data_IF_606444098676
#
_entry.id   IF_606444098676
#
_cell.length_a   1.000
_cell.length_b   1.000
_cell.length_c   1.000
_cell.angle_alpha   90.00
_cell.angle_beta   90.00
_cell.angle_gamma   90.00
#
_symmetry.space_group_name_H-M   'P 1'
#
loop_
_entity.id
_entity.type
_entity.pdbx_description
1 polymer ?
#
# COMPACT_ATOMS: atom_id res chain seq x y z
N UNK A 1 -20.55 -2.28 -16.79
CA UNK A 1 -20.01 -2.75 -15.91
C UNK A 1 -19.44 -4.08 -16.72
N UNK A 2 -19.70 -4.25 -17.82
CA UNK A 2 -20.22 -6.00 -18.02
C UNK A 2 -18.62 -6.57 -18.65
N UNK A 3 -17.34 -5.76 -17.82
CA UNK A 3 -16.20 -6.20 -18.27
C UNK A 3 -15.53 -6.09 -17.69
N UNK A 4 -15.67 -6.07 -16.28
CA UNK A 4 -15.13 -5.72 -15.15
C UNK A 4 -14.10 -7.16 -14.61
N UNK A 5 -15.37 -8.45 -14.50
CA UNK A 5 -14.37 -9.89 -14.29
C UNK A 5 -13.52 -10.05 -15.21
N UNK A 6 -13.87 -9.41 -16.54
CA UNK A 6 -12.94 -10.24 -17.98
C UNK A 6 -11.11 -9.55 -17.35
N UNK A 7 -11.66 -7.72 -17.27
CA UNK A 7 -10.60 -6.91 -16.53
C UNK A 7 -9.38 -7.68 -15.95
N UNK A 8 -10.42 -7.69 -14.40
CA UNK A 8 -9.66 -8.18 -13.48
C UNK A 8 -9.01 -9.86 -13.78
N UNK A 9 -9.75 -10.61 -13.99
CA UNK A 9 -8.95 -12.24 -14.56
C UNK A 9 -7.48 -11.85 -15.38
N UNK A 10 -8.16 -11.09 -16.67
CA UNK A 10 -6.87 -10.69 -17.41
C UNK A 10 -5.96 -9.99 -16.98
N UNK A 11 -5.75 -9.28 -15.96
CA UNK A 11 -4.76 -8.43 -15.12
C UNK A 11 -4.27 -9.48 -14.51
N UNK A 12 -4.78 -10.40 -13.43
CA UNK A 12 -4.38 -11.33 -12.43
C UNK A 12 -3.55 -12.02 -13.47
N UNK A 13 -4.26 -12.84 -14.60
CA UNK A 13 -2.87 -13.92 -15.12
C UNK A 13 -1.40 -13.04 -15.77
N UNK A 14 -1.04 -12.03 -15.42
CA UNK A 14 0.02 -11.29 -15.71
C UNK A 14 0.97 -11.41 -14.95
N UNK A 15 1.67 -12.03 -14.70
CA UNK A 15 2.62 -12.38 -13.64
C UNK A 15 4.03 -10.77 -13.16
N UNK A 16 3.05 -10.03 -12.62
CA UNK A 16 3.91 -8.19 -12.15
C UNK A 16 4.52 -8.19 -10.90
N UNK A 17 4.98 -9.32 -10.89
CA UNK A 17 5.71 -9.65 -9.07
C UNK A 17 7.11 -8.17 -9.20
N UNK A 18 7.01 -7.67 -8.01
CA UNK A 18 8.08 -6.39 -7.84
C UNK A 18 9.03 -7.20 -7.35
N UNK A 19 10.34 -6.34 -6.92
CA UNK A 19 11.56 -7.11 -6.49
C UNK A 19 12.37 -6.04 -6.05
N UNK A 20 12.19 -6.16 -4.42
CA UNK A 20 13.32 -5.32 -3.73
C UNK A 20 14.86 -5.35 -3.82
N UNK A 21 15.73 -4.23 -3.34
CA UNK A 21 16.80 -4.15 -3.79
C UNK A 21 17.24 -4.35 -5.46
N UNK A 22 16.50 -3.89 -6.13
CA UNK A 22 16.71 -3.38 -7.54
C UNK A 22 16.44 -1.91 -7.86
N UNK A 23 17.67 -1.61 -8.08
CA UNK A 23 17.80 0.02 -8.95
C UNK A 23 17.11 0.56 -9.83
N UNK A 24 16.83 -0.54 -10.79
CA UNK A 24 16.09 -0.05 -12.23
C UNK A 24 14.23 -0.13 -11.32
N UNK A 25 13.58 0.72 -12.30
CA UNK A 25 12.06 0.80 -11.93
C UNK A 25 11.64 1.05 -13.27
N UNK A 26 10.84 0.02 -13.67
CA UNK A 26 9.85 -1.12 -12.91
C UNK A 26 10.94 -2.16 -12.49
N UNK A 27 10.67 -2.86 -11.29
CA UNK A 27 11.96 -3.64 -10.99
C UNK A 27 11.90 -5.11 -12.02
N UNK A 28 10.89 -5.52 -12.59
CA UNK A 28 10.72 -6.45 -13.67
C UNK A 28 9.75 -6.67 -14.84
N UNK A 29 10.26 -7.01 -15.37
CA UNK A 29 9.38 -7.05 -17.19
C UNK A 29 8.27 -6.99 -17.32
N UNK A 30 7.70 -7.61 -16.38
CA UNK A 30 6.20 -8.56 -15.96
C UNK A 30 5.06 -7.18 -16.21
N UNK A 31 5.96 -6.40 -14.99
CA UNK A 31 4.93 -4.77 -14.82
C UNK A 31 5.49 -3.82 -16.30
N UNK A 32 5.95 -4.51 -16.85
CA UNK A 32 5.90 -3.21 -18.45
C UNK A 32 4.94 -4.20 -19.27
N UNK A 33 4.46 -5.32 -18.82
CA UNK A 33 3.71 -5.86 -19.77
C UNK A 33 2.01 -5.91 -19.53
N UNK A 34 1.76 -5.48 -18.51
CA UNK A 34 0.67 -4.72 -17.72
C UNK A 34 0.93 -3.33 -18.24
N UNK A 35 1.27 -2.35 -17.99
CA UNK A 35 1.48 -0.88 -18.88
C UNK A 35 0.87 -1.31 -19.83
N UNK A 36 2.02 -1.51 -20.95
CA UNK A 36 1.82 -1.68 -22.20
C UNK A 36 0.50 -2.33 -22.79
N UNK A 37 -0.21 -3.04 -21.72
CA UNK A 37 -1.35 -3.75 -22.36
C UNK A 37 -2.50 -2.30 -21.86
N UNK A 38 -2.65 -1.65 -20.86
CA UNK A 38 -3.08 -0.58 -20.08
C UNK A 38 -3.01 0.84 -20.97
N UNK A 39 -1.68 1.18 -21.54
CA UNK A 39 -1.29 1.80 -22.37
C UNK A 39 -2.39 1.90 -23.82
N UNK A 40 -2.52 0.27 -24.06
CA UNK A 40 -3.53 -0.07 -25.31
C UNK A 40 -5.01 0.30 -25.46
N UNK A 41 -5.25 0.11 -24.32
CA UNK A 41 -6.57 -0.27 -23.37
C UNK A 41 -7.16 1.39 -22.99
N UNK A 42 -6.43 2.34 -22.99
CA UNK A 42 -6.58 3.37 -23.06
C UNK A 42 -6.88 4.17 -23.89
N UNK A 43 -6.17 4.21 -25.12
CA UNK A 43 -5.82 4.71 -26.50
C UNK A 43 -6.83 4.10 -27.39
N UNK A 44 -7.70 2.72 -27.22
CA UNK A 44 -8.66 1.97 -27.48
C UNK A 44 -9.75 2.62 -27.04
N UNK A 45 -9.94 2.84 -25.51
CA UNK A 45 -10.97 3.63 -24.80
C UNK A 45 -10.73 5.14 -25.73
N UNK A 46 -10.00 5.78 -25.95
CA UNK A 46 -10.04 7.05 -26.41
C UNK A 46 -9.81 8.22 -25.42
N UNK A 47 -9.03 8.04 -24.57
CA UNK A 47 -8.55 8.74 -23.62
C UNK A 47 -7.19 9.88 -24.42
N UNK A 48 -6.94 10.97 -24.21
CA UNK A 48 -6.03 11.62 -24.35
C UNK A 48 -4.71 11.82 -23.45
N UNK A 49 -3.68 12.43 -24.26
CA UNK A 49 -2.71 12.84 -23.24
C UNK A 49 -1.81 11.62 -22.67
N UNK A 50 -2.21 10.68 -23.31
CA UNK A 50 -1.51 9.01 -22.97
C UNK A 50 0.22 9.39 -22.81
N UNK A 51 0.55 9.24 -21.52
CA UNK A 51 1.84 8.85 -21.60
C UNK A 51 2.45 7.63 -20.99
N UNK A 52 3.52 7.03 -21.22
CA UNK A 52 4.37 5.94 -20.55
C UNK A 52 6.12 5.92 -20.47
N UNK A 53 6.15 6.72 -19.31
CA UNK A 53 7.63 7.57 -18.80
C UNK A 53 8.05 6.24 -18.69
N UNK A 54 9.91 5.99 -18.84
CA UNK A 54 10.93 5.53 -19.37
C UNK A 54 10.86 4.72 -17.61
N UNK A 55 10.61 5.74 -17.01
CA UNK A 55 10.35 4.60 -15.34
C UNK A 55 8.81 3.67 -14.98
N UNK A 56 8.10 3.64 -16.41
CA UNK A 56 7.22 2.70 -15.81
C UNK A 56 5.78 3.72 -15.23
N UNK A 57 5.91 4.68 -15.02
CA UNK A 57 4.58 5.75 -14.91
C UNK A 57 3.63 5.47 -16.26
N UNK A 58 2.34 5.09 -16.31
CA UNK A 58 1.50 5.36 -17.48
C UNK A 58 0.43 6.27 -16.60
N UNK A 59 0.28 7.66 -17.42
CA UNK A 59 -1.14 8.07 -17.49
C UNK A 59 -1.91 8.70 -18.53
N UNK A 60 -2.64 9.37 -18.35
CA UNK A 60 -3.86 9.46 -19.08
C UNK A 60 -5.05 10.18 -18.52
N UNK A 61 -5.95 11.06 -19.94
CA UNK A 61 -6.98 11.98 -19.29
C UNK A 61 -7.91 11.45 -19.93
N UNK A 62 -9.51 11.47 -19.42
CA UNK A 62 -10.67 11.44 -20.01
C UNK A 62 -10.89 13.00 -20.12
N UNK A 63 -11.07 13.75 -20.98
CA UNK A 63 -11.52 15.20 -21.26
C UNK A 63 -12.78 15.20 -20.25
N UNK A 64 -13.37 16.55 -19.36
CA UNK A 64 -14.82 17.05 -19.35
C UNK A 64 -15.69 16.95 -20.19
N UNK A 65 -16.98 16.54 -19.59
CA UNK A 65 -18.05 16.11 -21.16
C UNK A 65 -19.14 17.34 -20.53
N UNK A 66 -18.69 18.40 -19.55
CA UNK A 66 -19.41 19.33 -19.26
C UNK A 66 -18.93 20.85 -19.35
N UNK A 67 -18.82 22.06 -19.58
CA UNK A 67 -18.43 23.22 -19.61
C UNK A 67 -18.79 23.47 -18.06
N UNK A 68 -17.62 24.43 -17.44
CA UNK A 68 -17.43 24.80 -15.50
C UNK A 68 -15.54 24.87 -15.63
N UNK A 69 -15.66 25.63 -14.75
CA UNK A 69 -14.53 25.63 -13.88
C UNK A 69 -14.39 24.57 -13.08
N UNK A 70 -14.30 23.30 -13.21
CA UNK A 70 -14.67 21.88 -12.63
C UNK A 70 -13.07 21.42 -12.35
N UNK A 71 -12.77 21.24 -11.32
CA UNK A 71 -10.82 20.94 -10.86
C UNK A 71 -11.06 19.46 -11.40
N UNK A 72 -9.82 19.41 -11.97
CA UNK A 72 -9.11 17.98 -12.75
C UNK A 72 -9.00 16.94 -11.16
N UNK A 73 -9.62 15.81 -11.75
CA UNK A 73 -8.99 15.27 -9.90
C UNK A 73 -8.95 13.24 -10.66
N UNK A 74 -7.41 13.42 -9.76
CA UNK A 74 -6.63 11.87 -10.37
C UNK A 74 -7.72 10.71 -9.55
N UNK A 75 -7.47 9.29 -10.16
CA UNK A 75 -7.19 8.06 -9.47
C UNK A 75 -6.28 6.88 -10.02
N UNK A 76 -5.16 6.95 -8.96
CA UNK A 76 -4.30 5.80 -8.96
C UNK A 76 -4.19 4.59 -8.30
N UNK A 77 -3.79 3.42 -8.97
CA UNK A 77 -3.57 2.35 -8.73
C UNK A 77 -1.96 1.79 -8.98
N UNK A 78 -1.31 0.83 -8.75
CA UNK A 78 -0.41 0.32 -8.82
C UNK A 78 -0.46 -1.16 -9.52
N UNK A 79 0.56 -1.16 -10.37
CA UNK A 79 0.46 -2.67 -11.49
C UNK A 79 0.92 -3.51 -10.89
N UNK A 80 1.98 -3.74 -9.91
CA UNK A 80 2.68 -4.68 -9.31
C UNK A 80 1.92 -5.89 -8.63
N UNK A 81 2.40 -6.56 -7.90
CA UNK A 81 2.53 -7.51 -7.38
C UNK A 81 2.80 -7.71 -5.60
N UNK A 82 2.79 -8.35 -4.41
CA UNK A 82 3.56 -8.47 -3.89
C UNK A 82 4.95 -8.58 -3.65
N UNK A 83 5.99 -8.82 -3.25
CA UNK A 83 7.46 -9.99 -3.13
C UNK A 83 7.15 -11.21 -2.02
N UNK A 84 6.33 -11.11 -1.25
CA UNK A 84 6.26 -11.95 -0.53
C UNK A 84 5.49 -13.39 -0.86
N UNK A 85 4.94 -13.61 -1.97
CA UNK A 85 4.55 -14.51 -2.70
C UNK A 85 3.73 -14.33 -3.94
N UNK A 86 4.13 -15.66 -4.47
CA UNK A 86 4.41 -15.18 -5.79
C UNK A 86 3.03 -15.07 -6.15
N UNK A 87 3.01 -14.13 -7.33
CA UNK A 87 2.11 -14.01 -8.09
C UNK A 87 2.07 -14.34 -9.68
N UNK A 88 3.22 -15.07 -10.07
CA UNK A 88 3.22 -16.25 -10.80
C UNK A 88 2.26 -17.36 -11.27
N UNK A 89 1.39 -17.27 -12.30
CA UNK A 89 0.39 -18.43 -12.97
C UNK A 89 -0.61 -18.61 -11.61
N UNK A 90 -1.26 -17.27 -11.54
CA UNK A 90 -2.07 -17.45 -10.82
C UNK A 90 -3.46 -18.18 -11.38
N UNK A 91 -4.34 -19.11 -11.11
CA UNK A 91 -5.36 -19.92 -11.44
C UNK A 91 -6.80 -19.24 -10.17
N UNK A 92 -7.03 -18.25 -10.39
CA UNK A 92 -8.54 -17.64 -9.89
C UNK A 92 -9.39 -18.70 -9.59
N UNK A 93 -10.38 -18.78 -8.52
CA UNK A 93 -11.68 -19.63 -8.60
C UNK A 93 -12.65 -18.82 -8.36
N UNK A 94 -13.81 -19.09 -9.25
CA UNK A 94 -14.81 -18.17 -8.64
C UNK A 94 -16.15 -19.02 -8.00
N UNK A 95 -16.29 -18.65 -6.54
CA UNK A 95 -16.91 -19.31 -5.90
C UNK A 95 -18.25 -18.04 -6.02
N UNK A 96 -19.04 -18.97 -6.89
CA UNK A 96 -20.62 -17.88 -7.40
C UNK A 96 -21.71 -18.34 -6.05
N UNK A 97 -22.18 -17.16 -5.25
CA UNK A 97 -23.84 -17.48 -4.31
C UNK A 97 -22.67 -17.97 -3.04
N UNK A 98 -21.87 -17.26 -2.15
CA UNK A 98 -21.23 -18.05 -1.26
C UNK A 98 -21.92 -18.17 -0.31
N UNK A 99 -21.77 -19.57 0.32
CA UNK A 99 -23.22 -20.17 1.52
C UNK A 99 -22.50 -19.86 2.86
N UNK A 100 -21.07 -19.33 3.27
CA UNK A 100 -21.20 -19.43 4.25
C UNK A 100 -19.75 -20.08 4.89
N UNK A 101 -19.39 -21.65 4.24
CA UNK A 101 -18.87 -22.64 4.35
C UNK A 101 -17.13 -22.48 4.28
N UNK A 102 -16.50 -23.45 4.35
CA UNK A 102 -14.94 -23.50 4.07
C UNK A 102 -14.99 -23.41 2.59
N UNK A 103 -13.64 -22.76 2.12
CA UNK A 103 -13.62 -22.36 0.75
C UNK A 103 -12.19 -23.68 0.29
N UNK A 104 -12.33 -24.43 -0.59
CA UNK A 104 -10.74 -25.31 -0.82
C UNK A 104 -10.36 -24.67 -1.59
N UNK A 105 -9.06 -24.24 -1.05
CA UNK A 105 -8.12 -23.98 -2.69
C UNK A 105 -7.17 -24.40 -3.59
N UNK A 106 -7.67 -24.50 -4.41
CA UNK A 106 -6.98 -25.68 -5.74
C UNK A 106 -7.36 -27.01 -5.62
N UNK A 107 -6.45 -28.39 -5.48
CA UNK A 107 -6.47 -29.41 -5.07
C UNK A 107 -5.26 -29.45 -4.09
N UNK A 108 -5.44 -29.85 -2.82
CA UNK A 108 -4.79 -29.88 -1.78
C UNK A 108 -5.79 -29.63 -0.20
N UNK A 109 -4.89 -29.18 0.70
CA UNK A 109 -5.10 -29.38 2.36
C UNK A 109 -5.60 -27.88 2.39
N UNK A 110 -5.28 -26.81 1.48
CA UNK A 110 -5.47 -25.26 1.75
C UNK A 110 -6.65 -25.03 1.50
N UNK A 111 -6.93 -23.84 2.74
CA UNK A 111 -8.57 -23.64 3.05
C UNK A 111 -8.37 -22.24 3.33
N UNK A 112 -9.40 -21.68 2.67
CA UNK A 112 -9.56 -20.16 3.16
C UNK A 112 -11.34 -20.59 3.75
N UNK A 113 -11.18 -20.28 5.10
CA UNK A 113 -12.16 -20.10 5.97
C UNK A 113 -12.23 -19.22 6.89
N UNK A 114 -14.01 -19.13 7.25
CA UNK A 114 -14.52 -17.74 8.17
C UNK A 114 -14.14 -18.57 9.54
N UNK A 115 -13.32 -19.30 10.34
CA UNK A 115 -12.92 -19.47 11.53
C UNK A 115 -11.88 -18.72 11.71
N UNK A 116 -11.02 -18.55 10.76
CA UNK A 116 -9.64 -18.05 10.50
C UNK A 116 -10.37 -17.05 9.82
N UNK A 117 -10.69 -16.19 9.38
CA UNK A 117 -10.99 -15.21 8.54
C UNK A 117 -12.48 -15.05 8.61
N UNK A 118 -13.05 -14.13 10.42
CA UNK A 118 -14.56 -13.89 10.25
C UNK A 118 -15.16 -12.74 9.48
N UNK A 119 -14.64 -12.16 8.52
CA UNK A 119 -15.35 -11.33 7.53
C UNK A 119 -15.92 -11.93 6.52
N UNK A 120 -15.54 -13.49 6.03
CA UNK A 120 -16.78 -14.38 5.52
C UNK A 120 -17.66 -14.43 5.56
N UNK A 121 -18.10 -14.43 7.18
CA UNK A 121 -19.42 -14.32 7.41
C UNK A 121 -20.21 -13.24 6.89
N UNK A 122 -19.90 -11.92 6.37
CA UNK A 122 -19.91 -11.00 6.51
C UNK A 122 -20.69 -10.72 5.06
N UNK A 123 -19.96 -11.53 4.14
CA UNK A 123 -20.10 -11.58 2.34
C UNK A 123 -20.95 -12.98 1.77
N UNK A 124 -21.90 -13.32 3.06
CA UNK A 124 -22.86 -14.36 2.02
C UNK A 124 -23.53 -14.01 1.01
N UNK A 125 -23.35 -14.46 -0.20
CA UNK A 125 -24.53 -14.91 -0.95
C UNK A 125 -23.43 -13.82 -2.19
N UNK A 126 -22.65 -13.06 -1.80
CA UNK A 126 -21.62 -12.51 -3.02
C UNK A 126 -20.89 -13.80 -3.79
N UNK A 127 -19.90 -13.18 -5.23
CA UNK A 127 -19.20 -13.66 -5.89
C UNK A 127 -17.98 -13.27 -5.35
N UNK A 128 -17.26 -14.54 -4.62
CA UNK A 128 -15.89 -14.51 -3.87
C UNK A 128 -15.01 -14.80 -5.46
N UNK A 129 -13.76 -14.38 -5.58
CA UNK A 129 -12.84 -14.54 -6.27
C UNK A 129 -11.67 -15.12 -5.62
N UNK A 130 -11.06 -16.29 -5.50
CA UNK A 130 -9.67 -16.40 -4.62
C UNK A 130 -8.41 -17.14 -5.36
N UNK A 131 -7.51 -17.61 -4.77
CA UNK A 131 -6.33 -18.11 -5.07
C UNK A 131 -6.71 -19.60 -5.70
N UNK A 132 -5.69 -20.66 -6.16
CA UNK A 132 -5.93 -21.97 -6.21
C UNK A 132 -4.85 -22.33 -4.73
N UNK A 133 -4.42 -21.79 -3.80
CA UNK A 133 -3.71 -21.71 -2.88
C UNK A 133 -2.24 -21.96 -2.96
N UNK A 134 -1.64 -21.41 -4.24
CA UNK A 134 0.04 -21.99 -4.83
C UNK A 134 0.39 -20.53 -4.96
N UNK A 135 -0.28 -19.66 -4.98
CA UNK A 135 -0.08 -17.79 -5.67
C UNK A 135 -0.88 -16.88 -4.73
N UNK A 136 -0.32 -15.84 -4.71
CA UNK A 136 -1.26 -14.74 -4.37
C UNK A 136 -2.23 -14.03 -5.28
N UNK A 137 -3.20 -13.42 -5.20
CA UNK A 137 -4.24 -13.23 -6.15
C UNK A 137 -4.27 -12.06 -7.01
N UNK A 138 -3.38 -11.45 -6.59
CA UNK A 138 -3.12 -10.04 -7.14
C UNK A 138 -4.29 -8.87 -6.87
N UNK A 139 -5.46 -9.10 -6.17
CA UNK A 139 -6.83 -7.91 -6.02
C UNK A 139 -5.92 -6.98 -5.36
N UNK A 140 -5.04 -6.76 -4.84
CA UNK A 140 -3.82 -5.57 -4.50
C UNK A 140 -2.66 -5.30 -5.78
N UNK A 141 -2.76 -4.52 -6.69
CA UNK A 141 -3.99 -3.78 -6.79
C UNK A 141 -4.83 -4.15 -8.57
N UNK A 142 -4.72 -4.99 -8.58
CA UNK A 142 -5.13 -5.44 -9.89
C UNK A 142 -6.97 -5.16 -9.97
N UNK A 143 -7.27 -5.65 -8.71
CA UNK A 143 -8.91 -5.06 -8.79
C UNK A 143 -8.89 -3.13 -8.69
N UNK A 144 -8.16 -2.41 -7.89
CA UNK A 144 -8.33 -1.06 -8.05
C UNK A 144 -8.18 -0.76 -10.21
N UNK A 145 -6.77 -1.12 -10.12
CA UNK A 145 -6.80 -1.06 -11.91
C UNK A 145 -8.10 -1.71 -12.91
N UNK A 146 -8.87 -2.54 -12.52
CA UNK A 146 -9.86 -3.32 -13.16
C UNK A 146 -10.86 -1.62 -13.19
N UNK A 147 -11.42 -1.51 -11.74
CA UNK A 147 -12.35 -0.52 -11.49
C UNK A 147 -11.94 0.96 -11.98
N UNK A 148 -11.02 1.49 -11.68
CA UNK A 148 -10.95 2.51 -12.91
C UNK A 148 -10.96 2.74 -14.09
N UNK A 149 -10.03 1.06 -15.24
CA UNK A 149 -10.43 1.00 -16.35
C UNK A 149 -12.17 1.16 -16.24
N UNK A 150 -12.69 0.58 -15.56
CA UNK A 150 -14.14 0.20 -15.85
C UNK A 150 -15.12 1.46 -15.59
N UNK A 151 -14.65 2.07 -14.46
CA UNK A 151 -15.25 3.44 -14.10
C UNK A 151 -15.12 4.79 -15.51
N UNK A 152 -13.86 4.41 -16.29
CA UNK A 152 -13.78 5.63 -17.12
C UNK A 152 -14.54 5.10 -18.35
N UNK A 153 -14.77 3.58 -18.53
CA UNK A 153 -15.30 3.41 -19.83
C UNK A 153 -16.99 3.34 -19.72
N UNK A 154 -17.62 3.46 -18.06
CA UNK A 154 -18.94 3.83 -17.52
C UNK A 154 -18.83 5.41 -17.99
N UNK A 155 -17.89 6.13 -17.30
CA UNK A 155 -17.84 8.03 -17.32
C UNK A 155 -17.93 8.31 -18.82
N UNK A 156 -17.24 7.51 -19.89
CA UNK A 156 -17.37 7.70 -21.53
C UNK A 156 -18.79 7.16 -22.13
N UNK A 157 -19.14 6.29 -21.80
CA UNK A 157 -20.43 5.38 -21.96
C UNK A 157 -21.57 5.97 -21.82
N UNK A 158 -21.75 6.82 -21.22
CA UNK A 158 -23.24 7.29 -20.19
C UNK A 158 -23.10 8.61 -19.88
N UNK A 159 -24.24 9.18 -20.12
CA UNK A 159 -24.27 10.90 -19.91
C UNK A 159 -24.37 11.15 -18.61
N UNK A 160 -23.21 10.86 -17.97
CA UNK A 160 -22.64 11.18 -16.39
C UNK A 160 -22.31 12.46 -16.82
N UNK A 161 -22.32 13.87 -15.84
CA UNK A 161 -21.43 14.79 -16.50
C UNK A 161 -20.04 15.01 -15.13
N UNK A 162 -19.06 15.14 -15.92
CA UNK A 162 -17.84 14.96 -15.35
C UNK A 162 -16.36 16.22 -15.74
N UNK A 163 -15.72 16.61 -14.71
CA UNK A 163 -14.23 17.41 -14.92
C UNK A 163 -13.31 16.68 -16.13
N UNK A 164 -12.38 17.06 -16.27
CA UNK A 164 -11.29 16.28 -16.45
C UNK A 164 -10.62 15.19 -15.31
N UNK A 165 -11.05 13.79 -15.81
CA UNK A 165 -10.41 12.48 -15.16
C UNK A 165 -8.79 12.60 -15.39
N UNK A 166 -7.99 12.52 -14.46
CA UNK A 166 -6.85 12.29 -14.34
C UNK A 166 -6.59 10.73 -14.01
N UNK A 167 -5.95 9.61 -14.85
CA UNK A 167 -5.46 8.00 -14.21
C UNK A 167 -4.22 7.74 -14.33
N UNK A 168 -3.42 6.99 -13.31
CA UNK A 168 -1.92 6.87 -13.21
C UNK A 168 -1.94 5.26 -12.98
N UNK A 169 -0.98 4.55 -13.67
CA UNK A 169 -0.69 3.41 -13.07
C UNK A 169 0.98 3.56 -12.68
N UNK A 170 0.82 3.38 -11.52
CA UNK A 170 2.42 3.08 -10.74
C UNK A 170 3.41 1.89 -10.57
N UNK A 171 4.64 1.79 -11.10
CA UNK A 171 5.26 0.31 -10.32
C UNK A 171 5.73 0.57 -9.41
N UNK A 172 6.27 -0.49 -8.58
CA UNK A 172 7.00 -0.79 -7.93
C UNK A 172 6.49 -0.55 -6.52
N UNK A 173 5.02 -0.35 -6.25
CA UNK A 173 4.83 0.22 -4.88
C UNK A 173 4.86 -0.68 -3.60
N UNK A 174 5.01 -1.94 -3.94
CA UNK A 174 5.27 -3.08 -3.26
C UNK A 174 6.68 -2.76 -2.31
N UNK A 175 7.75 -2.29 -3.72
CA UNK A 175 8.98 -2.17 -2.53
C UNK A 175 9.24 -0.94 -2.61
N UNK A 176 8.58 0.33 -2.46
CA UNK A 176 8.47 1.74 -1.77
C UNK A 176 9.06 2.73 -3.10
N UNK A 177 8.90 2.75 -4.30
CA UNK A 177 9.33 2.93 -5.52
C UNK A 177 7.69 3.77 -6.28
N UNK A 178 6.64 3.47 -5.91
CA UNK A 178 5.57 3.86 -6.75
C UNK A 178 5.87 5.28 -6.77
N UNK A 179 5.43 5.70 -6.13
CA UNK A 179 5.34 7.63 -5.57
C UNK A 179 7.19 8.31 -6.14
N UNK A 180 8.17 7.39 -6.43
CA UNK A 180 9.29 7.99 -6.17
C UNK A 180 9.88 8.69 -7.70
N UNK A 181 9.08 8.60 -8.65
CA UNK A 181 9.29 9.13 -9.91
C UNK A 181 8.05 9.65 -10.90
N UNK A 182 7.12 9.58 -9.77
CA UNK A 182 5.55 10.08 -9.78
C UNK A 182 5.62 11.89 -10.45
N UNK A 183 5.03 12.53 -11.50
CA UNK A 183 5.48 13.22 -11.86
C UNK A 183 3.69 14.58 -11.85
N UNK A 184 4.18 15.12 -10.75
CA UNK A 184 2.62 15.68 -9.74
C UNK A 184 2.45 16.84 -10.90
N UNK A 185 3.01 17.63 -11.40
CA UNK A 185 3.25 18.45 -12.78
C UNK A 185 2.37 17.93 -14.00
N UNK A 186 2.94 16.87 -14.36
CA UNK A 186 2.66 16.32 -15.95
C UNK A 186 0.98 15.90 -15.57
N UNK A 187 0.78 15.28 -14.41
CA UNK A 187 -0.31 14.24 -13.32
C UNK A 187 -1.55 15.52 -13.48
N UNK A 188 -1.13 16.91 -13.02
CA UNK A 188 -1.73 17.62 -13.57
C UNK A 188 -3.49 17.63 -13.00
N UNK A 189 -3.68 16.86 -11.37
CA UNK A 189 -4.85 17.14 -10.77
C UNK A 189 -4.20 17.37 -9.23
N UNK A 190 -5.65 18.25 -9.10
CA UNK A 190 -5.77 19.02 -7.93
C UNK A 190 -5.66 18.38 -6.54
N UNK A 191 -6.23 17.21 -6.69
CA UNK A 191 -6.47 16.23 -5.79
C UNK A 191 -6.15 14.78 -6.54
N UNK A 192 -6.24 13.54 -5.51
CA UNK A 192 -6.71 11.86 -6.19
C UNK A 192 -7.19 11.56 -5.29
N UNK A 193 -7.15 10.07 -5.66
CA UNK A 193 -7.42 8.83 -4.48
C UNK A 193 -6.43 8.09 -4.92
N UNK A 194 -5.74 7.44 -4.49
CA UNK A 194 -5.55 5.46 -4.99
C UNK A 194 -6.69 4.94 -4.34
N UNK A 195 -6.69 4.13 -5.03
CA UNK A 195 -7.85 2.84 -5.42
C UNK A 195 -7.15 1.31 -4.99
N UNK A 196 -6.64 1.06 -3.61
CA UNK A 196 -5.66 0.66 -3.38
C UNK A 196 -6.15 0.27 -1.93
N UNK A 197 -7.15 0.30 -1.27
CA UNK A 197 -7.57 0.31 0.16
C UNK A 197 -8.25 -1.70 0.28
N UNK A 198 -8.46 -1.69 1.44
CA UNK A 198 -9.23 -3.51 1.47
C UNK A 198 -10.82 -3.23 1.35
N UNK A 199 -11.56 -3.71 2.26
CA UNK A 199 -13.28 -3.95 2.25
C UNK A 199 -13.77 -2.66 1.90
N UNK A 200 -15.20 -2.78 1.24
CA UNK A 200 -16.27 -1.87 1.24
C UNK A 200 -16.69 -1.01 2.30
N UNK A 201 -16.27 0.22 1.63
CA UNK A 201 -16.55 1.60 2.36
C UNK A 201 -15.32 1.90 3.22
N UNK A 202 -14.16 0.94 3.29
CA UNK A 202 -12.81 1.29 3.15
C UNK A 202 -12.75 3.26 2.88
N UNK A 203 -12.26 3.72 3.91
CA UNK A 203 -11.79 4.94 3.34
C UNK A 203 -10.49 5.90 4.13
N UNK A 204 -9.18 5.65 3.62
CA UNK A 204 -8.29 6.04 4.42
C UNK A 204 -7.15 7.08 4.19
N UNK A 205 -7.05 8.43 5.15
CA UNK A 205 -6.39 9.57 4.99
C UNK A 205 -5.58 9.58 5.86
N UNK A 206 -4.78 8.67 6.93
CA UNK A 206 -4.02 8.64 7.72
C UNK A 206 -3.45 7.08 7.83
N UNK A 207 -1.80 7.58 8.03
CA UNK A 207 -1.15 6.56 7.98
C UNK A 207 0.46 6.51 8.73
N UNK A 208 1.44 5.70 8.84
CA UNK A 208 2.29 5.67 10.10
C UNK A 208 2.99 7.06 9.64
N UNK A 209 4.17 7.71 10.32
CA UNK A 209 5.20 8.29 10.21
C UNK A 209 6.00 7.52 10.37
N UNK A 210 6.91 7.23 9.52
CA UNK A 210 7.95 6.22 9.67
C UNK A 210 9.25 6.41 9.10
N UNK A 211 10.34 6.33 10.37
CA UNK A 211 11.75 5.90 9.88
C UNK A 211 12.29 4.11 10.04
N UNK A 212 13.50 4.77 9.94
CA UNK A 212 14.84 3.13 10.17
C UNK A 212 15.41 3.45 11.24
N UNK A 213 15.69 2.77 11.92
CA UNK A 213 16.80 2.78 13.01
C UNK A 213 18.03 2.03 12.48
N UNK A 214 18.92 2.04 11.89
CA UNK A 214 20.24 1.12 11.66
C UNK A 214 21.31 1.61 12.54
N UNK A 215 21.49 0.41 13.27
CA UNK A 215 22.36 0.51 14.44
C UNK A 215 23.66 -0.61 13.87
N UNK A 216 24.63 0.82 13.89
CA UNK A 216 25.77 -0.33 14.15
C UNK A 216 27.03 -0.57 15.59
N UNK A 217 27.40 -1.60 16.04
CA UNK A 217 28.28 -2.01 16.97
C UNK A 217 29.42 -2.66 17.19
N UNK A 218 30.46 -2.08 17.16
CA UNK A 218 31.53 -2.74 17.49
C UNK A 218 32.20 -2.80 18.75
N UNK A 219 32.29 -3.83 18.62
CA UNK A 219 32.96 -5.06 19.72
C UNK A 219 34.29 -4.71 19.73
N UNK A 220 34.93 -5.91 20.74
CA UNK A 220 36.26 -6.48 20.57
C UNK A 220 36.58 -7.89 20.60
N UNK A 221 36.92 -8.78 19.83
CA UNK A 221 37.11 -9.95 19.55
C UNK A 221 38.69 -10.74 19.89
N UNK A 222 38.31 -11.79 21.10
CA UNK A 222 39.73 -11.97 21.57
C UNK A 222 39.35 -13.88 21.89
N UNK A 223 40.53 -14.28 21.75
CA UNK A 223 40.09 -15.87 22.00
C UNK A 223 39.54 -16.07 23.16
N UNK A 224 38.55 -16.95 23.46
CA UNK A 224 37.40 -16.54 24.89
C UNK A 224 38.53 -17.42 25.93
N UNK A 225 39.33 -17.53 25.75
CA UNK A 225 39.59 -18.59 26.98
C UNK A 225 41.08 -17.84 27.57
N UNK A 226 41.24 -16.45 27.10
CA UNK A 226 41.91 -15.08 27.80
C UNK A 226 41.64 -14.02 27.19
N UNK A 227 40.25 -13.93 27.44
CA UNK A 227 39.22 -12.82 27.12
C UNK A 227 38.80 -11.35 28.57
N UNK A 228 38.97 -12.16 29.70
CA UNK A 228 38.47 -11.77 30.98
C UNK A 228 39.37 -9.81 30.72
N UNK A 229 38.70 -9.16 30.89
CA UNK A 229 38.90 -7.28 31.16
C UNK A 229 38.96 -7.11 29.53
N UNK A 230 39.29 -7.65 28.09
CA UNK A 230 39.94 -7.52 27.15
C UNK A 230 38.56 -7.45 26.44
N UNK A 231 37.74 -8.63 25.98
CA UNK A 231 36.76 -8.57 25.27
C UNK A 231 35.14 -7.59 25.18
N UNK A 232 35.10 -7.45 24.31
CA UNK A 232 33.46 -6.90 24.48
C UNK A 232 32.76 -7.23 23.56
N UNK A 233 31.70 -8.13 23.78
CA UNK A 233 30.74 -8.78 22.99
C UNK A 233 29.75 -7.76 22.40
N UNK A 234 29.76 -7.90 20.54
CA UNK A 234 29.03 -6.28 20.27
C UNK A 234 27.49 -7.36 19.90
N UNK A 235 27.56 -8.69 20.19
CA UNK A 235 26.19 -9.28 20.35
C UNK A 235 25.21 -8.92 21.99
N UNK A 236 26.03 -9.27 23.11
CA UNK A 236 25.68 -9.06 23.96
C UNK A 236 25.31 -7.31 24.45
N UNK A 237 26.03 -6.67 23.69
CA UNK A 237 25.40 -5.30 23.75
C UNK A 237 24.11 -4.98 22.65
N UNK A 238 23.76 -5.75 21.49
CA UNK A 238 22.76 -5.50 20.78
C UNK A 238 21.32 -6.27 21.72
N UNK A 239 21.73 -7.16 22.35
CA UNK A 239 21.24 -7.96 23.25
C UNK A 239 20.43 -6.94 24.25
N UNK A 240 21.15 -6.21 24.63
CA UNK A 240 21.06 -4.83 25.87
C UNK A 240 20.40 -3.97 25.32
N UNK A 241 20.06 -3.20 24.30
CA UNK A 241 19.51 -2.96 23.25
C UNK A 241 18.17 -3.46 23.05
N UNK A 242 18.66 -4.58 23.01
CA UNK A 242 16.84 -4.86 22.26
C UNK A 242 15.84 -5.31 23.57
N UNK A 243 16.27 -5.35 25.00
CA UNK A 243 15.86 -5.54 26.37
C UNK A 243 15.84 -4.05 27.33
N UNK A 244 15.59 -2.87 26.02
CA UNK A 244 15.34 -1.56 26.86
C UNK A 244 14.30 -1.09 26.05
N UNK A 245 13.97 -1.90 24.38
CA UNK A 245 12.92 -1.09 23.73
C UNK A 245 11.59 -1.85 24.54
N UNK A 246 10.44 -1.43 24.43
CA UNK A 246 9.26 -1.61 24.63
C UNK A 246 8.51 -2.62 24.39
N UNK A 247 8.83 -4.00 25.26
CA UNK A 247 8.12 -5.07 24.51
C UNK A 247 6.71 -5.17 23.64
N UNK A 248 5.90 -4.18 24.87
CA UNK A 248 4.47 -3.90 24.47
C UNK A 248 4.48 -2.99 23.73
N UNK A 249 5.38 -2.36 23.08
CA UNK A 249 5.17 -1.13 22.03
C UNK A 249 5.69 -1.54 20.50
N UNK A 250 5.37 -3.16 19.80
CA UNK A 250 5.63 -3.69 19.45
C UNK A 250 5.22 -4.42 18.16
N UNK A 251 4.98 -4.33 17.28
CA UNK A 251 3.80 -5.01 15.93
C UNK A 251 3.02 -5.65 16.55
N UNK A 252 3.30 -6.91 17.06
CA UNK A 252 2.63 -8.30 17.61
C UNK A 252 1.82 -8.14 18.91
N UNK A 253 1.84 -6.56 19.35
CA UNK A 253 1.24 -6.10 20.70
C UNK A 253 0.47 -4.81 19.77
N UNK A 254 0.30 -4.42 18.74
CA UNK A 254 -0.24 -3.00 18.78
C UNK A 254 -1.40 -3.28 17.82
N UNK A 255 -2.58 -1.92 17.96
CA UNK A 255 -3.55 -2.45 16.59
C UNK A 255 -3.99 -1.03 16.63
N UNK A 256 -4.54 -0.82 15.79
CA UNK A 256 -5.45 0.40 15.65
C UNK A 256 -4.54 1.88 14.91
N UNK A 257 -4.40 3.14 15.78
CA UNK A 257 -3.35 3.69 16.06
C UNK A 257 -2.07 3.98 16.73
N UNK A 258 -2.49 2.78 17.56
CA UNK A 258 -0.78 2.61 18.72
C UNK A 258 0.58 2.63 17.64
N UNK A 259 1.41 3.43 17.96
CA UNK A 259 2.75 3.16 17.19
C UNK A 259 3.79 1.91 17.84
N UNK A 260 4.47 1.64 17.01
CA UNK A 260 5.67 0.83 17.85
C UNK A 260 6.89 0.93 17.36
N UNK A 261 8.24 0.00 17.94
CA UNK A 261 9.32 -0.28 17.26
C UNK A 261 9.09 -1.77 16.84
N UNK A 262 10.34 -1.71 16.06
CA UNK A 262 10.32 -3.01 15.44
C UNK A 262 11.91 -3.33 15.13
N UNK A 263 12.08 -4.70 15.71
CA UNK A 263 13.57 -5.70 14.70
C UNK A 263 13.15 -5.92 14.10
N UNK A 264 13.41 -5.61 12.74
CA UNK A 264 13.47 -6.49 10.94
C UNK A 264 14.59 -7.24 11.17
N UNK A 265 15.63 -6.90 11.49
CA UNK A 265 16.43 -7.93 11.22
C UNK A 265 17.83 -7.74 12.64
N UNK A 266 18.99 -8.75 12.67
CA UNK A 266 20.21 -8.77 13.34
C UNK A 266 20.91 -9.62 12.48
N UNK A 267 22.52 -8.94 12.62
CA UNK A 267 23.25 -9.75 12.71
C UNK A 267 24.20 -9.52 13.02
N UNK A 268 25.20 -10.48 13.72
CA UNK A 268 26.56 -10.14 14.22
C UNK A 268 27.69 -11.43 14.78
N UNK A 269 28.40 -10.64 15.18
CA UNK A 269 29.34 -12.05 15.56
C UNK A 269 30.18 -10.95 17.20
N UNK A 270 31.27 -11.41 17.98
CA UNK A 270 31.99 -11.04 18.82
C UNK A 270 32.43 -9.43 18.36
N UNK A 271 32.83 -9.25 16.93
CA UNK A 271 33.62 -7.97 16.86
C UNK A 271 32.66 -7.13 16.49
N UNK A 272 31.45 -7.36 15.95
CA UNK A 272 30.60 -6.57 14.97
C UNK A 272 29.29 -7.04 15.13
N UNK A 273 28.47 -5.93 15.63
CA UNK A 273 26.76 -6.58 15.25
C UNK A 273 25.99 -5.02 14.12
N UNK A 274 24.86 -5.58 13.86
CA UNK A 274 23.92 -4.80 13.35
C UNK A 274 22.62 -5.02 13.54
N UNK A 275 21.87 -3.93 13.78
CA UNK A 275 20.48 -4.15 14.06
C UNK A 275 19.62 -3.20 13.31
N UNK A 276 18.69 -3.70 12.24
CA UNK A 276 17.71 -2.60 11.91
C UNK A 276 16.33 -3.14 12.29
N UNK A 277 16.38 -1.95 12.71
CA UNK A 277 14.73 -1.39 13.36
C UNK A 277 13.91 -0.57 12.42
N UNK A 278 12.38 -0.61 12.94
CA UNK A 278 11.91 0.51 12.06
C UNK A 278 10.96 1.24 13.01
N UNK A 279 10.64 2.62 12.96
CA UNK A 279 9.33 2.72 14.13
C UNK A 279 8.67 3.74 13.26
N UNK A 280 7.20 3.14 13.95
CA UNK A 280 6.40 3.57 13.24
C UNK A 280 5.27 4.19 14.31
N UNK A 281 4.55 5.60 14.18
CA UNK A 281 3.61 6.26 14.77
C UNK A 281 2.88 7.37 14.07
N UNK A 282 1.39 7.12 14.42
CA UNK A 282 0.83 8.18 14.12
C UNK A 282 0.81 9.47 14.25
N UNK A 283 1.44 9.71 15.17
CA UNK A 283 1.68 11.29 15.88
C UNK A 283 2.71 11.80 15.94
N UNK A 284 2.78 12.92 14.97
CA UNK A 284 4.19 13.27 14.69
C UNK A 284 4.99 13.45 16.25
N UNK A 285 4.63 13.60 17.20
CA UNK A 285 5.29 14.19 18.64
C UNK A 285 5.81 12.58 19.26
N UNK A 286 4.84 12.06 19.45
CA UNK A 286 5.41 10.34 19.83
C UNK A 286 6.26 9.66 18.40
N UNK A 287 6.37 9.66 17.19
CA UNK A 287 7.24 9.25 16.36
C UNK A 287 8.66 10.29 16.41
N UNK A 288 8.83 11.54 17.05
CA UNK A 288 10.18 11.95 17.20
C UNK A 288 10.50 11.35 18.82
N UNK A 289 9.87 11.12 19.64
CA UNK A 289 9.64 11.06 20.77
C UNK A 289 10.57 9.19 20.68
N UNK A 290 9.82 8.85 20.16
CA UNK A 290 10.41 7.33 19.43
C UNK A 290 11.49 7.30 19.39
N UNK A 291 12.39 8.08 18.02
CA UNK A 291 13.82 8.33 17.88
C UNK A 291 14.63 8.59 18.83
N UNK A 292 13.84 9.37 19.72
CA UNK A 292 14.75 9.67 21.06
C UNK A 292 15.11 8.70 21.55
N UNK A 293 13.81 7.81 22.25
CA UNK A 293 14.03 6.60 23.04
C UNK A 293 15.28 5.69 22.54
N UNK A 294 15.28 5.65 21.41
CA UNK A 294 16.46 4.53 20.70
C UNK A 294 17.76 5.24 20.51
N UNK A 295 18.20 6.70 20.67
CA UNK A 295 19.17 7.49 20.99
C UNK A 295 19.39 7.13 22.80
N UNK A 296 18.29 7.56 23.17
CA UNK A 296 18.29 7.24 24.82
C UNK A 296 19.05 5.67 25.21
N UNK A 297 18.40 4.61 24.64
CA UNK A 297 18.87 2.95 24.95
C UNK A 297 20.34 2.98 24.37
N UNK A 298 20.93 3.16 23.12
CA UNK A 298 21.68 3.30 22.87
C UNK A 298 22.96 4.24 23.65
N UNK A 299 22.54 5.19 24.07
CA UNK A 299 23.84 6.17 24.45
C UNK A 299 23.82 5.12 26.05
N UNK A 300 22.57 4.67 27.06
CA UNK A 300 22.73 4.12 28.01
C UNK A 300 23.73 2.93 28.01
N UNK A 301 23.63 1.99 27.09
CA UNK A 301 24.23 0.21 26.73
C UNK A 301 25.64 0.75 26.13
N UNK A 302 25.93 1.88 25.93
CA UNK A 302 27.36 2.15 25.39
C UNK A 302 28.73 2.87 26.25
N UNK A 303 27.22 3.21 27.53
CA UNK A 303 28.09 3.84 28.86
C UNK A 303 29.14 3.41 29.09
N UNK A 304 30.50 3.68 28.99
CA UNK A 304 31.99 3.02 29.74
C UNK A 304 32.31 2.25 28.90
N UNK A 305 32.12 2.12 27.67
CA UNK A 305 32.73 0.98 26.67
C UNK A 305 34.21 1.84 26.24
N UNK A 306 35.40 1.12 26.10
CA UNK A 306 36.30 1.86 25.71
C UNK A 306 36.27 2.45 24.68
N UNK A 307 37.15 3.81 24.16
CA UNK A 307 37.27 4.25 22.90
C UNK A 307 37.02 3.89 21.61
N UNK A 308 37.55 2.48 21.79
CA UNK A 308 37.64 1.50 19.94
C UNK A 308 35.97 0.98 19.77
N UNK A 309 35.37 0.99 21.10
CA UNK A 309 34.12 0.20 20.93
C UNK A 309 32.84 1.06 21.48
N UNK A 310 31.82 0.82 19.91
CA UNK A 310 30.97 2.32 20.13
C UNK A 310 29.79 1.46 19.64
N UNK A 311 28.41 2.38 19.72
CA UNK A 311 27.59 1.98 19.22
C UNK A 311 26.87 3.49 18.20
N UNK A 312 26.54 3.27 17.16
CA UNK A 312 26.29 4.10 16.29
C UNK A 312 25.07 4.11 15.76
N UNK A 313 23.98 5.13 15.65
CA UNK A 313 22.78 5.17 15.29
C UNK A 313 22.68 6.21 13.71
N UNK A 314 22.33 5.45 12.93
CA UNK A 314 22.21 6.35 11.53
C UNK A 314 20.08 6.02 11.66
N UNK A 315 19.30 7.07 11.74
CA UNK A 315 18.20 7.00 11.47
C UNK A 315 17.58 7.96 10.36
N UNK A 316 16.47 7.32 9.71
CA UNK A 316 16.30 7.87 8.12
C UNK A 316 14.83 7.37 8.01
N UNK A 317 14.12 8.87 7.81
CA UNK A 317 12.68 8.82 7.77
C UNK A 317 12.53 8.42 6.42
N UNK A 318 11.42 7.54 6.56
CA UNK A 318 11.05 6.63 5.14
C UNK A 318 9.40 7.52 4.61
N UNK A 319 8.84 7.93 5.57
CA UNK A 319 7.44 9.05 4.66
C UNK A 319 7.05 9.21 6.36
N UNK A 320 5.78 9.99 6.19
CA UNK A 320 5.33 10.83 7.34
C UNK A 320 3.35 10.56 6.80
N UNK A 321 2.33 10.65 7.86
CA UNK A 321 1.19 11.24 7.57
C UNK A 321 0.73 12.23 7.31
N UNK A 322 -0.39 11.32 6.15
CA UNK A 322 -0.84 12.19 4.92
C UNK A 322 -2.08 13.08 5.68
N UNK A 323 -2.45 12.95 6.57
CA UNK A 323 -3.63 13.48 7.56
C UNK A 323 -3.20 14.93 7.31
N UNK A 324 -2.13 15.57 7.46
CA UNK A 324 -2.53 16.81 7.46
C UNK A 324 -2.45 17.75 6.22
N UNK A 325 -2.30 17.06 5.24
CA UNK A 325 -2.18 17.28 3.74
C UNK A 325 -3.84 16.85 3.42
N UNK A 326 -4.35 16.25 3.79
CA UNK A 326 -5.83 15.83 3.49
C UNK A 326 -6.76 16.78 3.95
N UNK A 327 -7.00 16.81 4.99
CA UNK A 327 -7.83 17.67 6.27
C UNK A 327 -7.81 19.34 5.74
N UNK A 328 -6.42 19.72 5.09
CA UNK A 328 -6.32 21.06 4.44
C UNK A 328 -6.96 21.20 3.41
N UNK A 329 -8.14 20.38 2.71
CA UNK A 329 -9.08 20.14 1.71
C UNK A 329 -10.29 19.36 1.89
N UNK A 330 -11.16 19.62 2.80
CA UNK A 330 -12.14 19.24 3.34
C UNK A 330 -13.04 18.40 2.19
N UNK A 331 -12.85 19.01 0.61
CA UNK A 331 -13.90 18.43 0.03
C UNK A 331 -13.77 17.33 -0.37
N UNK A 332 -12.46 16.97 0.07
CA UNK A 332 -11.84 15.32 -0.97
C UNK A 332 -12.42 14.52 -0.08
N UNK A 333 -12.43 14.14 1.32
CA UNK A 333 -13.01 13.52 2.36
C UNK A 333 -14.61 13.90 1.79
N UNK A 334 -15.13 14.70 2.07
CA UNK A 334 -16.51 14.88 2.05
C UNK A 334 -17.05 14.35 0.81
N UNK A 335 -16.30 14.45 -0.60
CA UNK A 335 -16.68 14.29 -1.55
C UNK A 335 -16.65 12.37 -1.81
N UNK A 336 -16.14 11.89 -1.28
CA UNK A 336 -15.68 10.49 -1.25
C UNK A 336 -16.69 9.52 -0.40
N UNK A 337 -16.70 10.80 0.68
CA UNK A 337 -18.15 9.90 2.12
C UNK A 337 -19.27 10.01 1.25
N UNK A 338 -19.72 11.26 0.78
CA UNK A 338 -21.15 11.58 0.24
C UNK A 338 -21.03 10.41 -1.32
N UNK A 339 -20.34 10.19 -2.05
CA UNK A 339 -20.24 9.23 -3.39
C UNK A 339 -20.72 7.83 -2.59
N UNK A 340 -20.11 7.44 -1.57
CA UNK A 340 -20.39 6.23 -0.87
C UNK A 340 -21.73 5.80 -0.39
N UNK A 341 -22.05 7.04 0.20
CA UNK A 341 -23.43 7.28 0.50
C UNK A 341 -24.61 7.07 -0.29
N UNK A 342 -24.52 7.58 -1.38
CA UNK A 342 -25.01 7.90 -2.60
C UNK A 342 -25.10 6.54 -3.01
N UNK A 343 -23.90 5.76 -2.70
CA UNK A 343 -23.95 4.34 -3.62
C UNK A 343 -24.45 3.29 -2.54
N UNK A 344 -25.13 3.55 -1.21
CA UNK A 344 -25.89 2.58 -0.16
C UNK A 344 -24.26 2.29 0.54
N UNK A 345 -23.47 2.62 0.73
CA UNK A 345 -22.20 2.29 1.65
C UNK A 345 -22.34 3.50 2.47
N UNK A 346 -21.67 3.00 4.42
CA UNK A 346 -21.46 3.31 4.72
C UNK A 346 -19.99 3.65 4.75
N UNK A 347 -19.17 4.88 4.85
CA UNK A 347 -17.73 5.36 5.17
C UNK A 347 -17.44 4.42 6.26
N UNK A 348 -16.06 3.88 6.17
CA UNK A 348 -15.49 2.81 7.24
C UNK A 348 -14.40 3.75 7.31
N UNK A 349 -13.84 4.61 7.90
CA UNK A 349 -12.32 5.69 8.19
C UNK A 349 -11.58 4.77 9.06
N UNK A 350 -10.68 3.93 8.50
CA UNK A 350 -9.55 3.01 8.87
C UNK A 350 -7.92 3.85 8.87
N UNK A 351 -7.10 3.46 9.89
CA UNK A 351 -5.91 3.96 9.87
C UNK A 351 -5.23 3.27 8.77
N UNK A 352 -4.11 3.76 7.64
CA UNK A 352 -3.15 2.83 7.45
C UNK A 352 -2.17 2.43 8.43
N UNK A 353 -2.04 0.76 8.87
CA UNK A 353 -0.69 0.79 9.65
C UNK A 353 0.49 0.79 8.93
N UNK A 354 0.99 1.36 8.00
CA UNK A 354 1.81 1.36 6.97
C UNK A 354 2.20 2.76 6.42
N UNK A 355 2.97 2.84 5.08
CA UNK A 355 2.12 4.00 4.27
C UNK A 355 1.65 3.27 2.81
N UNK A 356 1.35 4.40 2.18
CA UNK A 356 1.12 4.72 0.52
C UNK A 356 1.71 5.35 -0.51
N UNK A 357 1.70 4.96 -1.37
CA UNK A 357 1.73 6.11 -2.62
C UNK A 357 1.21 7.47 -2.50
N UNK A 358 0.04 7.41 -1.79
CA UNK A 358 -0.95 8.17 -1.53
C UNK A 358 -0.42 9.15 -0.81
N UNK A 359 0.32 8.81 0.13
CA UNK A 359 0.93 9.32 1.33
C UNK A 359 2.38 9.62 1.07
N UNK A 360 2.99 9.59 -0.06
CA UNK A 360 4.27 10.32 -0.32
C UNK A 360 3.47 11.19 -1.23
N UNK A 361 2.47 10.70 -2.33
CA UNK A 361 1.94 12.08 -3.01
C UNK A 361 1.38 13.08 -2.51
N UNK A 362 0.86 13.23 -1.47
CA UNK A 362 0.53 14.04 -0.61
C UNK A 362 1.31 14.99 0.06
N UNK A 363 2.36 14.58 0.19
CA UNK A 363 3.47 15.85 0.33
C UNK A 363 4.74 15.95 -0.57
N UNK A 364 3.97 15.81 -1.70
CA UNK A 364 4.58 16.12 -2.90
C UNK A 364 3.41 17.23 -4.04
N UNK A 365 2.65 17.43 -3.44
CA UNK A 365 1.48 18.69 -3.92
C UNK A 365 0.76 17.88 -4.07
N UNK A 366 0.05 16.71 -4.23
CA UNK A 366 -1.20 15.96 -4.74
C UNK A 366 -1.79 15.44 -3.18
N UNK A 367 -2.62 15.99 -2.26
CA UNK A 367 -3.14 15.17 -1.73
C UNK A 367 -4.29 13.99 -2.44
N UNK A 368 -3.81 12.66 -1.78
CA UNK A 368 -4.44 11.72 -2.09
C UNK A 368 -4.81 10.51 -1.23
N UNK A 369 -6.10 10.20 -0.32
CA UNK A 369 -6.32 9.29 0.17
C UNK A 369 -6.90 8.24 -0.62
N UNK A 370 -6.77 7.28 0.36
CA UNK A 370 -6.74 5.85 -0.42
C UNK A 370 -8.03 5.16 -0.43
N UNK A 371 -8.68 4.89 -1.57
CA UNK A 371 -10.00 4.24 -1.53
C UNK A 371 -10.57 2.50 -1.37
N UNK A 372 -11.10 1.69 -0.92
CA UNK A 372 -11.12 0.81 -1.01
C UNK A 372 -11.51 0.25 -2.56
N UNK A 373 -11.15 -1.32 -2.75
CA UNK A 373 -10.94 -2.15 -3.93
C UNK A 373 -12.42 -3.11 -3.64
N UNK A 374 -12.69 -3.30 -2.78
CA UNK A 374 -13.29 -4.84 -2.13
C UNK A 374 -12.35 -6.22 -1.75
N UNK A 375 -10.74 -6.08 -2.08
CA UNK A 375 -9.99 -7.10 -1.82
C UNK A 375 -10.06 -7.35 -0.06
N UNK A 376 -9.36 -8.59 -0.02
CA UNK A 376 -9.02 -8.93 1.38
C UNK A 376 -8.13 -9.48 1.53
N UNK A 377 -7.16 -9.71 2.71
CA UNK A 377 -5.67 -11.16 2.90
C UNK A 377 -4.99 -10.91 1.64
N UNK A 378 -4.44 -9.36 1.12
CA UNK A 378 -3.22 -9.03 0.46
C UNK A 378 -2.39 -9.74 0.75
N UNK A 379 -1.14 -10.32 -0.06
CA UNK A 379 -0.07 -10.85 0.55
C UNK A 379 -0.09 -12.33 0.68
N UNK A 380 -1.24 -12.88 0.33
CA UNK A 380 -1.12 -14.23 0.49
C UNK A 380 -1.49 -15.23 -0.38
N UNK A 381 -1.55 -16.18 -0.01
CA UNK A 381 -2.13 -17.58 -0.72
C UNK A 381 -3.60 -17.57 -0.57
N UNK A 382 -4.68 -17.09 1.04
CA UNK A 382 -5.87 -16.53 1.44
C UNK A 382 -6.45 -15.19 0.99
N UNK A 383 -5.85 -14.17 -0.12
CA UNK A 383 -6.18 -13.54 -0.75
C UNK A 383 -7.15 -13.73 -1.81
N UNK A 384 -8.21 -12.73 -1.58
CA UNK A 384 -9.61 -12.80 -2.46
C UNK A 384 -10.35 -11.41 -2.33
N UNK A 385 -11.41 -11.43 -3.20
CA UNK A 385 -11.98 -10.47 -3.65
C UNK A 385 -13.50 -10.57 -3.54
N UNK A 386 -14.06 -9.90 -3.66
CA UNK A 386 -16.17 -10.09 -4.03
C UNK A 386 -16.15 -9.58 -5.49
N UNK A 387 -16.95 -9.52 -6.36
CA UNK A 387 -16.96 -9.33 -7.47
C UNK A 387 -18.06 -8.34 -7.38
N UNK A 388 -18.64 -7.76 -6.36
CA UNK A 388 -20.08 -7.19 -5.72
C UNK A 388 -19.45 -6.08 -5.24
N UNK A 389 -18.71 -6.60 -4.18
CA UNK A 389 -17.42 -5.20 -3.86
C UNK A 389 -16.94 -4.07 -5.07
N UNK A 390 -15.97 -5.04 -5.81
CA UNK A 390 -14.94 -4.31 -6.89
C UNK A 390 -16.09 -3.51 -7.96
N UNK A 391 -17.40 -3.95 -7.97
CA UNK A 391 -18.85 -3.03 -8.31
C UNK A 391 -19.03 -1.80 -7.47
N UNK A 392 -18.55 -2.14 -6.63
CA UNK A 392 -19.50 -1.26 -5.73
C UNK A 392 -17.91 0.39 -5.59
N UNK A 393 -16.83 -0.26 -6.20
CA UNK A 393 -15.44 0.79 -6.24
C UNK A 393 -15.91 1.47 -7.42
N UNK A 394 -16.58 0.88 -8.33
CA UNK A 394 -16.95 1.56 -9.42
C UNK A 394 -17.74 2.37 -9.00
N UNK A 395 -19.10 2.16 -8.63
CA UNK A 395 -19.55 2.86 -8.54
C UNK A 395 -19.53 4.53 -7.76
N UNK A 396 -18.33 4.12 -6.80
CA UNK A 396 -18.21 5.31 -6.00
C UNK A 396 -16.93 5.89 -6.96
N UNK A 397 -16.40 5.56 -7.51
CA UNK A 397 -15.46 6.42 -8.35
C UNK A 397 -16.54 7.23 -9.44
N UNK A 398 -17.19 6.87 -10.33
CA UNK A 398 -17.70 7.25 -11.38
C UNK A 398 -18.96 8.44 -10.19
N UNK A 399 -19.25 8.28 -8.76
CA UNK A 399 -20.00 9.01 -8.22
C UNK A 399 -19.20 10.01 -7.50
N UNK A 400 -17.58 10.18 -7.41
CA UNK A 400 -16.79 10.77 -7.05
C UNK A 400 -16.35 12.01 -7.95
N UNK A 401 -16.74 11.53 -9.58
CA UNK A 401 -16.68 12.33 -10.34
C UNK A 401 -17.77 13.17 -10.42
N UNK A 402 -19.10 12.76 -10.70
CA UNK A 402 -20.12 13.33 -10.92
C UNK A 402 -20.49 14.34 -9.77
N UNK A 403 -20.22 14.08 -8.59
CA UNK A 403 -20.21 14.73 -7.11
C UNK A 403 -19.44 15.95 -7.53
N UNK A 404 -18.29 15.68 -8.32
CA UNK A 404 -16.95 16.76 -8.36
C UNK A 404 -17.56 17.79 -9.41
N UNK A 405 -18.13 17.04 -10.47
CA UNK A 405 -18.80 18.06 -11.15
C UNK A 405 -19.79 19.33 -11.06
N UNK A 406 -20.70 18.37 -10.12
CA UNK A 406 -21.75 19.40 -9.37
C UNK A 406 -21.72 20.50 -8.64
N UNK A 407 -20.29 20.35 -7.80
CA UNK A 407 -19.89 21.54 -6.81
C UNK A 407 -18.89 22.85 -7.57
N UNK A 408 -18.81 22.39 -8.93
CA UNK A 408 -17.88 23.66 -10.13
C UNK A 408 -18.57 24.02 -11.07
N UNK A 409 -20.09 23.29 -11.09
CA UNK A 409 -21.29 23.97 -11.99
C UNK A 409 -21.64 24.91 -11.04
#
# INVERSE_FOLDING_TARGET
MDKLLERFLHYVSLDTQSKSGVRQVPSTEGQWKLLRLLKQQLEEMGLVNITLSEKGTLMATLPANVEGDIPAIGFISHVDTSPDFSGKNVNPQIVENYRGGDIALGIGDEVLSPVMFPVLHQLLGQTLITTDGKTLLGADDKAGVAEIMTALAVLKGNPIPHGDIKVAFTPDEEVGKGAKHFDVEEFGAQWAYTVDGGGVGELEFENFNAASVNIKIVGNNVHPGTAKGVMVNALSLAARIHAEVPADEAPETTEGYEGFYHLASMKGTVDRAEMHYIIRDFDRKQFEARKRKMMEIAKKVGKGLHPDCYIELVIEDSYYNMREKVVEHPHILDIAQQAMRDCHITPEMKPIRGGTDGAQLSFMGLPCPNLFTGGYNYHGKHEFVTLEGMEKAVQVIVRIAELTAKRGQ
#
